data_IF_361709711177
#
_entry.id   IF_361709711177
#
_cell.length_a   1.000
_cell.length_b   1.000
_cell.length_c   1.000
_cell.angle_alpha   90.00
_cell.angle_beta   90.00
_cell.angle_gamma   90.00
#
_symmetry.space_group_name_H-M   'P 1'
#
loop_
_entity.id
_entity.type
_entity.pdbx_description
1 polymer ?
#
# COMPACT_ATOMS: atom_id res chain seq x y z
N UNK A 1 10.97 40.40 -21.01
CA UNK A 1 11.40 40.41 -20.32
C UNK A 1 12.20 38.61 -19.77
N UNK A 2 13.23 38.92 -19.76
CA UNK A 2 13.91 37.36 -19.69
C UNK A 2 13.89 37.32 -18.14
N UNK A 3 13.03 35.53 -18.17
CA UNK A 3 13.30 34.93 -17.13
C UNK A 3 14.30 33.98 -16.82
N UNK A 4 15.43 34.58 -15.97
CA UNK A 4 16.57 33.87 -15.72
C UNK A 4 16.35 32.70 -14.82
N UNK A 5 16.91 31.05 -15.51
CA UNK A 5 16.73 30.09 -15.19
C UNK A 5 17.53 29.99 -13.47
N UNK A 6 17.74 30.71 -13.25
CA UNK A 6 18.37 30.53 -11.49
C UNK A 6 17.26 30.52 -10.60
N UNK A 7 16.01 31.33 -11.17
CA UNK A 7 14.57 31.26 -9.74
C UNK A 7 14.40 30.45 -9.63
N UNK A 8 14.37 28.67 -10.29
CA UNK A 8 14.01 27.71 -10.22
C UNK A 8 14.03 26.92 -8.98
N UNK A 9 15.11 27.76 -8.20
CA UNK A 9 15.84 26.34 -6.95
C UNK A 9 15.55 27.14 -5.95
N UNK A 10 14.69 28.33 -5.64
CA UNK A 10 14.96 28.13 -4.18
C UNK A 10 13.26 28.44 -3.27
N UNK A 11 12.43 27.52 -3.86
CA UNK A 11 11.25 27.47 -3.62
C UNK A 11 11.00 26.05 -2.38
N UNK A 12 11.77 24.49 -2.78
CA UNK A 12 12.10 23.72 -2.45
C UNK A 12 12.84 23.45 -1.35
N UNK A 13 12.14 24.34 -0.21
CA UNK A 13 12.83 23.96 0.91
C UNK A 13 12.24 22.22 1.80
N UNK A 14 11.68 21.61 1.05
CA UNK A 14 11.06 20.27 1.79
C UNK A 14 12.29 19.46 1.19
N UNK A 15 12.56 18.71 2.66
CA UNK A 15 13.69 17.79 1.96
C UNK A 15 13.72 16.60 1.02
N UNK A 16 14.41 17.19 0.07
CA UNK A 16 14.44 16.94 -1.49
C UNK A 16 14.16 15.00 -1.65
N UNK A 17 14.94 14.37 -0.59
CA UNK A 17 15.03 12.95 -0.66
C UNK A 17 14.06 12.25 -0.50
N UNK A 18 12.25 12.50 -0.24
CA UNK A 18 11.06 11.77 -0.11
C UNK A 18 11.04 12.03 -1.85
N UNK A 19 10.84 12.63 -2.40
CA UNK A 19 10.43 13.08 -3.78
C UNK A 19 11.22 12.29 -4.46
N UNK A 20 12.59 12.11 -4.55
CA UNK A 20 13.61 11.17 -5.63
C UNK A 20 13.79 10.35 -4.99
N UNK A 21 13.38 9.65 -4.16
CA UNK A 21 13.07 8.27 -3.98
C UNK A 21 11.63 7.80 -3.09
N UNK A 22 10.88 8.40 -3.84
CA UNK A 22 9.33 8.02 -3.84
C UNK A 22 8.97 6.76 -4.55
N UNK A 23 9.28 6.16 -5.54
CA UNK A 23 9.23 4.85 -6.31
C UNK A 23 9.52 4.19 -5.94
N UNK A 24 11.06 4.34 -5.16
CA UNK A 24 11.66 3.32 -4.28
C UNK A 24 10.73 2.81 -3.08
N UNK A 25 10.78 4.12 -2.64
CA UNK A 25 9.91 3.81 -1.17
C UNK A 25 8.54 3.14 -1.33
N UNK A 26 7.61 3.55 -2.43
CA UNK A 26 6.33 3.46 -2.73
C UNK A 26 6.48 1.35 -3.08
N UNK A 27 7.22 1.31 -4.14
CA UNK A 27 7.63 -0.10 -4.58
C UNK A 27 7.85 -1.11 -3.14
N UNK A 28 8.81 -0.59 -2.05
CA UNK A 28 9.02 -1.49 -0.90
C UNK A 28 7.96 -1.71 -0.28
N UNK A 29 7.36 -0.36 0.20
CA UNK A 29 6.01 -0.46 1.17
C UNK A 29 4.97 -1.63 0.79
N UNK A 30 4.75 -1.66 -0.45
CA UNK A 30 3.96 -1.91 -1.05
C UNK A 30 4.41 -4.27 -0.93
N UNK A 31 5.34 -3.91 -1.81
CA UNK A 31 6.24 -5.47 -1.70
C UNK A 31 6.71 -5.75 -0.59
N UNK A 32 6.69 -4.71 0.52
CA UNK A 32 7.09 -5.21 2.27
C UNK A 32 5.40 -6.22 2.65
N UNK A 33 4.46 -5.20 2.15
CA UNK A 33 3.44 -5.44 2.60
C UNK A 33 2.41 -6.95 2.28
N UNK A 34 3.04 -7.28 0.61
CA UNK A 34 2.75 -8.38 -0.05
C UNK A 34 4.00 -9.46 0.47
N UNK A 35 4.69 -9.10 1.20
CA UNK A 35 5.52 -10.48 1.85
C UNK A 35 5.34 -10.49 3.27
N UNK A 36 4.72 -9.55 3.70
CA UNK A 36 3.93 -10.17 5.10
C UNK A 36 2.48 -11.04 4.36
N UNK A 37 2.13 -11.13 3.52
CA UNK A 37 1.09 -11.51 2.96
C UNK A 37 1.10 -12.96 2.82
N UNK A 38 2.22 -13.20 2.27
CA UNK A 38 2.73 -13.98 1.35
C UNK A 38 3.04 -15.55 2.55
N UNK A 39 3.97 -14.85 3.52
CA UNK A 39 5.24 -15.47 4.19
C UNK A 39 3.74 -16.29 5.64
N UNK A 40 2.95 -15.37 5.32
CA UNK A 40 1.66 -15.66 6.45
C UNK A 40 2.22 -14.83 7.96
N UNK A 41 2.61 -14.39 7.86
CA UNK A 41 3.42 -13.39 9.35
C UNK A 41 2.47 -12.65 10.00
N UNK A 42 1.46 -12.06 9.24
CA UNK A 42 0.15 -11.33 9.46
C UNK A 42 -0.36 -12.26 10.26
N UNK A 43 -0.56 -13.48 10.33
CA UNK A 43 -1.51 -14.87 10.48
C UNK A 43 -1.14 -14.93 12.13
N UNK A 44 -0.22 -15.03 12.48
CA UNK A 44 0.19 -14.72 14.15
C UNK A 44 -0.12 -13.68 15.03
N UNK A 45 -0.35 -11.95 14.19
CA UNK A 45 -1.15 -11.35 14.55
C UNK A 45 -2.50 -11.34 14.68
N UNK A 46 -2.99 -12.05 13.90
CA UNK A 46 -4.25 -12.26 13.64
C UNK A 46 -5.21 -12.80 14.56
N UNK A 47 -4.28 -14.33 14.57
CA UNK A 47 -4.41 -15.15 15.39
C UNK A 47 -4.33 -14.87 16.85
N UNK A 48 -3.78 -13.79 17.40
CA UNK A 48 -4.07 -12.94 18.89
C UNK A 48 -5.14 -12.04 18.84
N UNK A 49 -5.24 -11.22 17.63
CA UNK A 49 -6.30 -10.58 17.45
C UNK A 49 -7.91 -11.16 17.91
N UNK A 50 -7.78 -12.42 17.29
CA UNK A 50 -9.05 -13.09 17.21
C UNK A 50 -9.35 -13.93 18.38
N UNK A 51 -8.25 -13.81 19.61
CA UNK A 51 -8.33 -14.33 20.93
C UNK A 51 -9.11 -13.20 21.72
N UNK A 52 -8.91 -12.16 21.10
CA UNK A 52 -9.35 -10.78 21.81
C UNK A 52 -10.80 -10.59 21.17
N UNK A 53 -11.55 -11.82 20.47
CA UNK A 53 -12.38 -11.58 20.40
C UNK A 53 -13.04 -10.06 19.12
N UNK A 54 -11.72 -9.66 17.99
CA UNK A 54 -11.77 -8.78 17.09
C UNK A 54 -12.29 -9.83 15.86
N UNK A 55 -13.44 -9.28 15.13
CA UNK A 55 -13.40 -10.09 13.71
C UNK A 55 -12.06 -9.83 12.92
N UNK A 56 -11.71 -10.67 12.73
CA UNK A 56 -10.51 -10.06 11.34
C UNK A 56 -10.95 -11.24 10.34
N UNK A 57 -10.31 -10.53 9.29
CA UNK A 57 -10.32 -11.43 7.97
C UNK A 57 -9.72 -12.37 8.04
N UNK A 58 -9.49 -13.50 7.51
CA UNK A 58 -8.46 -14.75 7.43
C UNK A 58 -7.92 -14.22 6.22
N UNK A 59 -6.30 -13.91 6.77
CA UNK A 59 -4.99 -13.55 5.87
C UNK A 59 -4.18 -14.78 6.17
N UNK A 60 -3.00 -15.07 4.94
CA UNK A 60 -2.41 -15.77 4.41
C UNK A 60 -2.17 -16.80 5.35
N UNK A 61 -1.15 -17.64 4.60
CA UNK A 61 -0.02 -17.40 4.22
C UNK A 61 -0.80 -17.57 2.38
N UNK A 62 -0.40 -16.73 1.70
CA UNK A 62 -0.26 -16.22 0.07
C UNK A 62 0.11 -17.01 -0.78
N UNK A 63 0.07 -18.19 -1.34
CA UNK A 63 0.79 -18.66 -2.46
C UNK A 63 0.62 -17.39 -4.10
N UNK A 64 2.02 -17.69 -4.42
CA UNK A 64 2.16 -17.48 -6.14
C UNK A 64 1.69 -15.49 -5.93
N UNK A 65 2.36 -15.30 -5.13
CA UNK A 65 2.04 -13.38 -5.37
C UNK A 65 3.43 -12.79 -6.23
N UNK A 66 3.15 -12.23 -6.78
CA UNK A 66 4.19 -11.32 -7.50
C UNK A 66 4.56 -9.66 -6.76
N UNK A 67 6.32 -10.05 -7.17
CA UNK A 67 6.70 -8.82 -6.73
C UNK A 67 6.28 -7.38 -7.74
N UNK A 68 5.59 -6.41 -7.43
CA UNK A 68 5.35 -5.69 -8.15
C UNK A 68 6.64 -4.63 -8.45
N UNK A 69 6.30 -4.62 -9.75
CA UNK A 69 7.70 -3.50 -10.90
C UNK A 69 6.93 -2.29 -11.42
N UNK A 70 8.10 -1.13 -11.08
CA UNK A 70 7.13 -0.29 -11.39
C UNK A 70 6.88 0.00 -12.92
N UNK A 71 5.56 1.23 -13.73
CA UNK A 71 5.27 0.77 -14.94
C UNK A 71 5.11 2.47 -15.49
N UNK A 72 6.40 2.72 -16.29
CA UNK A 72 6.48 3.63 -16.81
C UNK A 72 4.68 4.54 -17.26
N UNK A 73 4.50 3.32 -18.31
CA UNK A 73 3.00 3.76 -18.69
C UNK A 73 2.26 3.76 -17.67
N UNK A 74 2.15 3.69 -16.58
CA UNK A 74 1.05 3.42 -15.65
C UNK A 74 1.23 4.71 -15.19
N UNK A 75 2.23 5.26 -14.55
CA UNK A 75 2.94 6.66 -14.21
C UNK A 75 2.41 7.36 -14.88
N UNK A 76 2.78 7.46 -16.20
CA UNK A 76 2.39 8.22 -17.38
C UNK A 76 0.58 8.72 -17.47
N UNK A 77 -0.14 7.58 -16.81
CA UNK A 77 -1.57 7.65 -17.03
C UNK A 77 -1.70 8.32 -15.35
N UNK A 78 -1.42 7.90 -14.63
CA UNK A 78 -1.17 8.74 -13.40
C UNK A 78 -0.82 10.27 -13.55
N UNK A 79 0.14 10.17 -13.78
CA UNK A 79 0.24 11.50 -14.32
C UNK A 79 -1.19 12.60 -15.05
N UNK A 80 -1.17 11.95 -16.09
CA UNK A 80 -2.55 12.56 -17.34
C UNK A 80 -3.66 12.66 -16.55
N UNK A 81 -4.37 12.08 -15.36
CA UNK A 81 -5.18 12.31 -14.31
C UNK A 81 -4.74 12.75 -12.79
N UNK A 82 -4.38 12.90 -13.07
CA UNK A 82 -3.72 13.76 -11.48
C UNK A 82 -3.37 14.99 -11.70
N UNK A 83 -2.70 15.70 -13.26
CA UNK A 83 -2.10 17.11 -13.11
C UNK A 83 -3.05 18.05 -12.86
N UNK A 84 -4.28 18.05 -13.03
CA UNK A 84 -5.22 19.34 -13.24
C UNK A 84 -6.14 18.64 -11.76
N UNK A 85 -5.14 18.08 -11.34
CA UNK A 85 -6.13 17.83 -9.72
C UNK A 85 -5.36 18.98 -8.97
N UNK A 86 -6.21 19.54 -7.50
CA UNK A 86 -6.01 19.59 -6.71
C UNK A 86 -4.75 18.98 -6.06
N UNK A 87 -3.67 19.32 -5.65
CA UNK A 87 -2.63 19.57 -4.40
C UNK A 87 -3.31 18.94 -3.27
N UNK A 88 -4.28 19.47 -2.75
CA UNK A 88 -4.74 19.83 -1.31
C UNK A 88 -6.14 18.89 -1.28
N UNK A 89 -6.44 17.91 -1.99
CA UNK A 89 -7.85 17.42 -2.10
C UNK A 89 -8.71 16.64 -0.65
N UNK A 90 -9.39 16.68 -0.54
CA UNK A 90 -10.00 15.52 0.59
C UNK A 90 -9.44 14.17 -0.06
N UNK A 91 -9.03 13.53 1.14
CA UNK A 91 -8.45 12.91 1.05
C UNK A 91 -9.23 11.46 1.19
N UNK A 92 -9.87 10.40 0.47
CA UNK A 92 -10.63 10.17 0.04
C UNK A 92 -10.26 8.10 0.45
N UNK A 93 -8.91 8.36 -0.39
CA UNK A 93 -7.81 6.88 0.05
C UNK A 93 -9.16 5.65 -0.76
N UNK A 94 -9.60 6.13 -1.50
CA UNK A 94 -10.48 5.36 -2.24
C UNK A 94 -9.78 4.47 -3.77
N UNK A 95 -10.53 3.28 -4.16
CA UNK A 95 -10.46 3.02 -5.50
C UNK A 95 -11.42 3.70 -6.67
N UNK A 96 -10.63 4.10 -7.86
CA UNK A 96 -12.17 4.48 -9.08
C UNK A 96 -11.63 3.37 -9.99
N UNK A 97 -11.87 3.71 -11.44
CA UNK A 97 -11.86 3.25 -12.74
C UNK A 97 -11.31 4.39 -13.72
N UNK A 98 -10.94 4.15 -14.66
CA UNK A 98 -10.46 5.38 -15.54
C UNK A 98 -9.50 4.19 -16.77
N UNK A 99 -10.02 4.68 -18.06
CA UNK A 99 -9.46 3.92 -19.25
C UNK A 99 -9.52 2.97 -19.18
N UNK A 100 -9.86 2.23 -18.56
CA UNK A 100 -10.09 0.35 -18.11
C UNK A 100 -8.97 0.25 -17.29
N UNK A 101 -8.23 1.12 -16.49
CA UNK A 101 -6.96 0.70 -15.21
C UNK A 101 -7.91 1.02 -14.03
N UNK A 102 -7.41 0.51 -13.40
CA UNK A 102 -8.01 0.77 -11.69
C UNK A 102 -6.90 1.89 -10.94
N UNK A 103 -7.58 3.08 -10.30
CA UNK A 103 -6.61 3.90 -9.99
C UNK A 103 -7.07 3.96 -8.30
N UNK A 104 -5.93 4.20 -7.59
CA UNK A 104 -6.92 4.91 -6.08
C UNK A 104 -5.44 6.32 -5.48
N UNK A 105 -5.83 6.64 -4.54
CA UNK A 105 -5.14 7.59 -3.49
C UNK A 105 -4.25 6.85 -2.21
N UNK A 106 -2.44 7.11 -2.26
CA UNK A 106 -2.36 6.45 -1.58
C UNK A 106 -1.50 7.78 -1.01
N UNK A 107 -1.07 7.90 0.20
CA UNK A 107 0.02 8.73 1.33
C UNK A 107 0.82 9.32 0.23
N UNK A 108 1.02 10.74 0.04
CA UNK A 108 1.53 11.07 -0.58
C UNK A 108 3.26 11.56 0.83
N UNK A 109 3.83 12.68 0.75
CA UNK A 109 4.63 13.24 1.74
C UNK A 109 3.75 13.05 3.28
N UNK A 110 4.06 11.66 3.57
CA UNK A 110 3.40 11.52 5.03
C UNK A 110 3.58 13.13 6.17
N UNK A 111 4.64 13.19 6.18
CA UNK A 111 4.83 14.43 7.30
C UNK A 111 3.55 15.80 7.22
N UNK A 112 3.61 16.02 5.66
CA UNK A 112 2.18 16.74 5.26
C UNK A 112 0.66 16.04 5.93
N UNK A 113 0.76 14.74 5.41
CA UNK A 113 -0.64 13.79 6.13
C UNK A 113 -0.44 13.50 7.23
N UNK A 114 -0.01 13.57 8.04
CA UNK A 114 -0.06 13.57 8.90
C UNK A 114 -0.25 14.95 9.94
N UNK A 115 0.37 16.23 9.63
CA UNK A 115 0.04 17.78 9.99
C UNK A 115 -1.50 17.71 9.59
N UNK A 116 -1.99 17.37 8.19
CA UNK A 116 -3.11 17.61 7.79
C UNK A 116 -4.12 16.84 8.68
N UNK A 117 -4.20 15.87 9.17
CA UNK A 117 -4.77 14.59 9.49
C UNK A 117 -4.81 14.92 11.47
N UNK A 118 -3.53 15.28 11.66
CA UNK A 118 -3.00 15.10 13.01
C UNK A 118 -3.26 16.65 13.92
N UNK A 119 -2.99 17.48 12.84
CA UNK A 119 -2.28 19.25 13.68
C UNK A 119 -3.62 19.58 14.11
N UNK A 120 -5.00 19.55 13.93
CA UNK A 120 -5.91 19.72 14.56
C UNK A 120 -5.77 19.46 15.90
N UNK A 121 -5.90 18.48 16.28
CA UNK A 121 -5.93 16.98 17.70
C UNK A 121 -4.67 17.73 18.37
N UNK A 122 -3.49 17.94 17.96
CA UNK A 122 -2.54 17.78 18.87
C UNK A 122 -1.74 19.54 19.18
N UNK A 123 -1.73 19.69 20.23
CA UNK A 123 -0.48 21.02 20.48
C UNK A 123 0.70 21.67 19.63
N UNK A 124 0.74 22.23 18.89
CA UNK A 124 1.55 22.39 17.80
C UNK A 124 3.37 22.46 18.03
N UNK A 125 3.76 22.80 19.20
CA UNK A 125 5.39 22.57 19.84
C UNK A 125 5.76 21.29 20.37
N UNK A 126 4.63 19.99 20.76
CA UNK A 126 5.51 19.14 21.14
C UNK A 126 5.25 18.20 19.93
N UNK A 127 4.39 18.31 19.12
CA UNK A 127 4.22 18.06 17.69
C UNK A 127 5.32 17.52 16.81
N UNK A 128 6.14 18.78 16.57
CA UNK A 128 7.42 18.47 15.70
C UNK A 128 8.55 17.88 15.98
N UNK A 129 8.99 18.34 17.55
CA UNK A 129 10.06 17.17 17.66
C UNK A 129 9.76 15.96 18.16
N UNK A 130 8.51 15.31 18.81
CA UNK A 130 7.74 13.85 18.32
C UNK A 130 7.99 13.37 17.08
N UNK A 131 7.61 13.98 15.87
CA UNK A 131 7.10 13.61 14.85
C UNK A 131 8.53 12.86 14.09
N UNK A 132 9.17 14.04 14.17
CA UNK A 132 10.54 13.70 13.53
C UNK A 132 11.51 12.76 13.84
N UNK A 133 11.33 12.08 15.43
CA UNK A 133 11.73 10.52 15.73
C UNK A 133 10.76 9.68 15.29
N UNK A 134 9.63 9.79 15.27
CA UNK A 134 8.56 8.66 15.28
C UNK A 134 8.25 8.48 13.17
N UNK A 135 8.58 9.52 12.60
CA UNK A 135 7.79 9.65 11.66
C UNK A 135 7.34 8.03 10.65
N UNK A 136 8.86 7.17 10.49
CA UNK A 136 9.20 6.02 10.02
C UNK A 136 8.21 4.88 10.85
N UNK A 137 8.34 4.86 11.79
CA UNK A 137 7.35 4.16 12.75
C UNK A 137 5.48 4.52 12.28
N UNK A 138 5.37 5.36 12.35
CA UNK A 138 4.35 6.57 12.45
C UNK A 138 3.77 6.31 10.06
N UNK A 139 4.60 6.26 9.85
CA UNK A 139 4.51 5.69 8.03
C UNK A 139 3.79 4.34 8.18
N UNK A 140 4.87 3.35 8.78
CA UNK A 140 4.96 2.13 8.69
C UNK A 140 3.36 1.62 9.02
N UNK A 141 3.01 2.06 9.85
CA UNK A 141 1.95 2.15 11.19
C UNK A 141 0.58 2.68 10.43
N UNK A 142 0.35 3.48 9.65
CA UNK A 142 -0.24 4.66 8.95
C UNK A 142 -1.18 3.80 7.91
N UNK A 143 0.15 3.36 6.70
CA UNK A 143 0.21 2.08 5.66
C UNK A 143 -1.00 0.66 6.49
N UNK A 144 0.05 0.24 7.54
CA UNK A 144 -0.54 -0.69 7.80
C UNK A 144 -1.92 -0.49 7.96
N UNK A 145 -2.54 0.47 8.54
CA UNK A 145 -4.09 0.83 8.90
C UNK A 145 -4.51 1.18 7.75
N UNK A 146 -4.50 1.77 6.82
CA UNK A 146 -5.20 2.60 5.81
C UNK A 146 -5.15 1.02 4.83
N UNK A 147 -4.16 -0.47 4.28
CA UNK A 147 -4.44 -1.67 3.79
C UNK A 147 -5.79 -1.95 4.63
N UNK A 148 -5.28 -2.34 5.89
CA UNK A 148 -6.37 -3.16 7.01
C UNK A 148 -7.69 -2.39 6.84
N UNK A 149 -7.89 -1.32 7.11
CA UNK A 149 -9.35 -0.91 6.55
C UNK A 149 -10.27 -0.76 5.50
N UNK A 150 -9.61 -0.63 4.42
CA UNK A 150 -9.88 -1.38 2.93
C UNK A 150 -9.73 -2.83 2.77
N UNK A 151 -9.27 -3.33 3.87
CA UNK A 151 -9.24 -5.16 3.68
C UNK A 151 -10.63 -5.82 3.16
N UNK A 152 -11.05 -6.44 2.18
CA UNK A 152 -12.17 -6.57 2.16
C UNK A 152 -12.23 -8.17 2.97
N UNK A 153 -13.25 -8.38 3.27
CA UNK A 153 -14.25 -9.43 4.64
C UNK A 153 -14.36 -10.44 4.21
N UNK A 154 -14.50 -10.61 3.30
CA UNK A 154 -14.89 -11.71 1.95
C UNK A 154 -14.41 -11.49 1.04
N UNK A 155 -14.38 -12.97 0.63
CA UNK A 155 -13.95 -12.78 -0.72
C UNK A 155 -14.72 -14.26 -1.74
N UNK A 156 -14.85 -14.21 -2.67
CA UNK A 156 -14.09 -12.78 -3.82
C UNK A 156 -15.03 -11.51 -3.88
N UNK A 157 -14.19 -10.91 -3.87
CA UNK A 157 -14.65 -9.23 -3.99
C UNK A 157 -15.78 -8.77 -4.87
N UNK A 158 -16.45 -8.30 -5.48
CA UNK A 158 -17.11 -7.53 -5.86
C UNK A 158 -16.71 -6.73 -6.97
N UNK A 159 -17.23 -6.38 -8.00
CA UNK A 159 -16.03 -5.14 -8.73
C UNK A 159 -16.35 -3.83 -8.94
N UNK A 160 -17.19 -3.59 -8.20
CA UNK A 160 -17.70 -2.58 -7.24
C UNK A 160 -17.03 -2.27 -6.23
N UNK A 161 -16.54 -3.55 -5.28
CA UNK A 161 -16.46 -2.05 -4.29
C UNK A 161 -14.93 -1.74 -3.83
N UNK A 162 -15.40 -0.84 -3.56
CA UNK A 162 -14.00 -0.54 -2.95
C UNK A 162 -12.85 -0.62 -2.44
N UNK A 163 -11.83 -0.72 -2.87
CA UNK A 163 -10.41 -1.48 -2.44
C UNK A 163 -8.98 -0.09 -2.09
N UNK A 164 -9.26 0.78 -2.39
CA UNK A 164 -7.90 1.63 -2.40
C UNK A 164 -6.85 1.19 -2.66
N UNK A 165 -6.21 1.42 -1.57
CA UNK A 165 -4.68 0.95 -1.91
C UNK A 165 -4.58 -0.66 -1.94
N UNK A 166 -5.56 -1.20 -1.23
CA UNK A 166 -5.64 -3.24 -1.11
C UNK A 166 -5.74 -3.56 -2.69
N UNK A 167 -5.98 -2.73 -3.37
CA UNK A 167 -6.00 -3.40 -5.03
C UNK A 167 -4.46 -3.36 -5.71
N UNK A 168 -3.34 -2.99 -4.58
CA UNK A 168 -2.03 -3.26 -4.91
C UNK A 168 -2.10 -4.98 -3.86
N UNK A 169 -2.74 -5.05 -3.15
CA UNK A 169 -2.59 -6.79 -2.98
C UNK A 169 -3.06 -8.04 -3.51
N UNK A 170 -3.42 -7.77 -4.81
CA UNK A 170 -3.46 -8.92 -5.45
C UNK A 170 -2.54 -9.71 -6.29
N UNK A 171 -2.42 -10.78 -5.53
CA UNK A 171 -1.00 -11.85 -6.34
C UNK A 171 -0.42 -11.82 -7.88
N UNK A 172 -1.64 -12.12 -8.83
CA UNK A 172 -1.51 -11.46 -10.31
C UNK A 172 -1.36 -10.44 -10.57
N UNK A 173 -1.41 -8.94 -9.83
CA UNK A 173 -0.98 -8.07 -10.48
C UNK A 173 0.43 -7.53 -10.26
N UNK A 174 1.61 -7.50 -10.73
CA UNK A 174 2.90 -7.09 -10.73
C UNK A 174 3.55 -5.92 -11.62
N UNK A 175 2.39 -4.61 -11.64
CA UNK A 175 2.50 -3.23 -12.07
C UNK A 175 1.89 -2.65 -11.39
N UNK A 176 2.68 -1.27 -11.12
CA UNK A 176 2.36 -0.10 -10.45
C UNK A 176 2.65 0.87 -11.10
N UNK A 177 2.09 1.49 -11.48
CA UNK A 177 2.60 3.33 -11.50
C UNK A 177 2.11 4.60 -11.07
N UNK A 178 2.43 5.10 -9.79
CA UNK A 178 2.38 6.64 -9.17
C UNK A 178 2.56 7.85 -9.59
N UNK A 179 2.09 8.77 -9.75
CA UNK A 179 1.93 10.68 -9.75
C UNK A 179 2.18 10.91 -8.46
N UNK A 180 2.39 11.64 -7.68
CA UNK A 180 2.66 12.05 -6.65
C UNK A 180 2.36 13.47 -6.95
N UNK A 181 1.54 14.50 -5.91
CA UNK A 181 1.36 15.81 -5.20
C UNK A 181 1.54 15.64 -3.85
N UNK A 182 1.67 17.00 -3.33
CA UNK A 182 1.98 16.97 -1.98
C UNK A 182 1.38 16.63 -1.10
N UNK A 183 0.26 16.21 -0.80
CA UNK A 183 -0.71 15.14 0.35
C UNK A 183 -0.89 13.71 0.16
N UNK A 184 -0.32 13.17 -1.32
CA UNK A 184 -1.35 12.41 -1.69
C UNK A 184 -0.74 11.63 -3.44
N UNK A 185 -0.30 10.58 -3.10
CA UNK A 185 -0.37 9.98 -4.66
C UNK A 185 -1.34 9.31 -5.09
N UNK A 186 -1.38 9.63 -6.60
CA UNK A 186 -2.55 8.88 -7.66
C UNK A 186 -1.74 7.37 -8.12
N UNK A 187 -2.34 6.54 -7.88
CA UNK A 187 -1.20 4.88 -7.91
C UNK A 187 -2.52 4.43 -9.28
N UNK A 188 -1.46 3.73 -10.17
CA UNK A 188 -2.80 2.75 -11.11
C UNK A 188 -2.20 1.39 -11.70
N UNK A 189 -2.84 0.46 -11.68
CA UNK A 189 -2.86 -0.94 -11.65
C UNK A 189 -3.99 -1.62 -12.96
N UNK A 190 -3.29 -2.29 -13.22
CA UNK A 190 -4.64 -3.33 -14.38
C UNK A 190 -5.63 -3.75 -13.68
N UNK A 191 -7.22 -3.67 -13.95
CA UNK A 191 -7.84 -4.54 -13.60
C UNK A 191 -7.80 -6.37 -13.29
N UNK A 192 -8.58 -6.25 -12.18
CA UNK A 192 -8.43 -7.78 -11.64
C UNK A 192 -8.78 -8.77 -12.57
N UNK A 193 -7.92 -9.81 -12.87
CA UNK A 193 -8.48 -10.86 -13.54
C UNK A 193 -8.74 -12.22 -12.97
N UNK A 194 -8.96 -12.24 -11.90
CA UNK A 194 -8.73 -13.36 -10.86
C UNK A 194 -10.11 -13.59 -9.74
N UNK A 195 -11.30 -12.98 -10.57
CA UNK A 195 -12.95 -13.56 -10.06
C UNK A 195 -13.27 -13.08 -8.70
N UNK A 196 -12.31 -11.58 -8.94
CA UNK A 196 -12.24 -11.25 -7.24
C UNK A 196 -11.50 -11.79 -5.89
N UNK A 197 -10.42 -12.55 -6.23
CA UNK A 197 -9.99 -13.28 -5.42
C UNK A 197 -8.32 -12.72 -5.29
N UNK A 198 -8.16 -11.72 -4.09
CA UNK A 198 -6.50 -11.22 -4.17
C UNK A 198 -5.70 -12.07 -4.40
N UNK A 199 -5.62 -13.20 -3.52
CA UNK A 199 -4.59 -14.69 -3.72
C UNK A 199 -4.86 -15.90 -3.51
N UNK A 200 -4.52 -16.60 -3.53
CA UNK A 200 -4.61 -18.29 -2.91
C UNK A 200 -4.20 -18.24 -1.98
N UNK A 201 -4.46 -18.89 -1.22
CA UNK A 201 -4.13 -19.41 0.39
C UNK A 201 -3.68 -20.79 0.09
N UNK A 202 -1.96 -20.49 0.44
CA UNK A 202 -0.97 -21.82 0.08
C UNK A 202 0.21 -21.30 0.12
N UNK A 203 1.31 -22.55 -0.03
CA UNK A 203 2.65 -22.23 0.24
C UNK A 203 3.17 -20.96 -0.49
N UNK A 204 3.98 -20.04 -0.42
CA UNK A 204 4.88 -18.66 -0.95
C UNK A 204 5.84 -19.62 -2.18
N UNK A 205 5.37 -18.95 -3.29
CA UNK A 205 6.36 -19.45 -4.23
C UNK A 205 6.31 -21.13 -5.18
N UNK A 206 5.14 -21.65 -4.35
CA UNK A 206 4.82 -23.07 -4.67
C UNK A 206 4.54 -23.16 -6.14
N UNK A 207 4.33 -22.48 -6.82
CA UNK A 207 4.05 -22.22 -8.80
C UNK A 207 4.03 -20.83 -9.04
N UNK A 208 5.84 -20.28 -9.40
CA UNK A 208 5.64 -19.33 -10.06
C UNK A 208 6.02 -19.76 -11.29
N UNK A 209 5.13 -18.94 -12.37
CA UNK A 209 5.38 -18.91 -13.63
C UNK A 209 7.01 -18.68 -13.87
N UNK A 210 7.45 -17.97 -13.42
CA UNK A 210 9.25 -17.44 -13.23
C UNK A 210 9.79 -18.07 -12.35
N UNK A 211 10.64 -17.63 -11.32
CA UNK A 211 10.97 -17.66 -10.11
C UNK A 211 10.29 -17.00 -9.03
N UNK A 212 10.89 -17.89 -8.06
CA UNK A 212 10.84 -17.10 -6.53
C UNK A 212 11.94 -15.68 -6.39
N UNK A 213 11.96 -14.61 -5.76
CA UNK A 213 12.77 -13.40 -5.95
C UNK A 213 14.32 -14.59 -4.35
N UNK A 214 15.03 -14.22 -4.82
CA UNK A 214 16.08 -14.09 -4.08
C UNK A 214 16.65 -12.86 -3.25
N UNK A 215 17.10 -13.06 -1.51
CA UNK A 215 17.82 -11.76 -1.14
C UNK A 215 19.04 -12.17 -0.49
N UNK A 216 20.39 -11.40 -0.50
CA UNK A 216 21.55 -11.85 0.50
C UNK A 216 21.10 -11.14 2.08
N UNK A 217 21.67 -11.80 2.71
CA UNK A 217 20.86 -12.06 4.46
C UNK A 217 22.53 -11.14 4.75
N UNK A 218 22.02 -10.69 6.21
CA UNK A 218 23.60 -9.54 6.63
C UNK A 218 24.97 -10.34 6.58
N UNK A 219 25.08 -12.04 6.43
CA UNK A 219 25.91 -12.65 6.67
C UNK A 219 26.50 -13.04 5.26
N UNK A 220 26.11 -12.39 4.12
CA UNK A 220 26.09 -13.05 2.65
C UNK A 220 25.74 -14.31 2.27
N UNK A 221 24.78 -14.58 2.99
CA UNK A 221 23.82 -16.14 2.65
C UNK A 221 22.43 -15.59 1.24
N UNK A 222 22.87 -16.35 0.62
CA UNK A 222 21.00 -16.05 -0.57
C UNK A 222 19.88 -16.71 -0.26
N UNK A 223 19.37 -16.46 1.00
CA UNK A 223 18.03 -16.86 0.73
C UNK A 223 16.90 -16.75 -0.38
N UNK A 224 16.05 -17.74 -0.25
CA UNK A 224 14.65 -17.74 -1.17
C UNK A 224 14.08 -16.85 -0.21
N UNK A 225 13.68 -16.14 -0.83
CA UNK A 225 12.15 -14.93 -0.36
C UNK A 225 10.64 -15.51 -0.68
N UNK A 226 9.74 -14.52 -0.88
CA UNK A 226 8.33 -15.37 -0.51
C UNK A 226 7.67 -14.77 -1.68
N UNK A 227 7.63 -13.77 -2.79
CA UNK A 227 7.36 -13.41 -3.92
C UNK A 227 8.00 -13.80 -5.38
N UNK A 228 6.96 -14.03 -5.63
CA UNK A 228 7.36 -14.21 -7.20
C UNK A 228 8.05 -13.60 -8.11
N UNK A 229 8.98 -13.40 -9.08
CA UNK A 229 9.16 -12.63 -9.83
C UNK A 229 8.48 -12.17 -11.12
N UNK A 230 7.97 -11.06 -11.16
CA UNK A 230 7.60 -10.86 -12.84
C UNK A 230 8.21 -11.22 -13.66
N UNK A 231 7.26 -11.68 -14.94
CA UNK A 231 8.07 -11.90 -16.22
C UNK A 231 8.84 -10.59 -16.78
N UNK A 232 9.49 -10.87 -17.72
CA UNK A 232 10.47 -9.51 -17.94
C UNK A 232 9.94 -9.16 -19.38
N UNK A 233 9.24 -9.75 -20.02
CA UNK A 233 8.17 -8.61 -21.31
C UNK A 233 6.80 -8.47 -20.83
N UNK A 234 6.03 -7.67 -21.07
CA UNK A 234 4.66 -7.15 -21.07
C UNK A 234 4.15 -7.98 -22.21
N UNK A 235 4.16 -9.31 -21.33
CA UNK A 235 3.43 -10.40 -21.75
C UNK A 235 1.41 -10.04 -21.64
N UNK A 236 0.94 -9.94 -22.41
CA UNK A 236 -0.62 -9.95 -22.42
C UNK A 236 -0.90 -11.65 -21.96
N UNK A 237 0.35 -12.15 -21.72
CA UNK A 237 -0.41 -13.30 -20.30
C UNK A 237 -0.19 -13.19 -19.18
N UNK A 238 -1.07 -12.58 -18.72
CA UNK A 238 -1.20 -12.05 -16.90
C UNK A 238 -1.33 -13.79 -16.72
N UNK A 239 -0.55 -13.89 -15.38
CA UNK A 239 -0.75 -15.34 -15.11
C UNK A 239 -1.31 -15.95 -14.60
N UNK A 240 -2.20 -16.64 -16.07
CA UNK A 240 -3.24 -17.30 -15.62
C UNK A 240 -3.46 -18.56 -14.43
N UNK A 241 -4.27 -17.80 -13.41
CA UNK A 241 -4.35 -18.24 -12.27
C UNK A 241 -5.98 -19.27 -12.22
N UNK A 242 -6.04 -20.79 -12.21
CA UNK A 242 -7.06 -21.23 -11.89
C UNK A 242 -7.47 -21.29 -10.67
N UNK A 243 -8.97 -20.96 -10.83
CA UNK A 243 -9.76 -20.62 -9.78
C UNK A 243 -9.74 -22.11 -8.81
N UNK A 244 -9.82 -22.69 -7.69
CA UNK A 244 -10.93 -23.25 -6.71
C UNK A 244 -10.95 -22.65 -5.93
N UNK A 245 -12.23 -22.95 -5.56
CA UNK A 245 -13.47 -22.39 -4.73
C UNK A 245 -14.17 -23.18 -3.52
N UNK A 246 -13.50 -22.19 -2.31
CA UNK A 246 -14.10 -22.31 -1.00
C UNK A 246 -14.88 -21.16 -0.86
N UNK A 247 -16.01 -20.84 -0.61
CA UNK A 247 -16.58 -19.55 0.33
C UNK A 247 -16.54 -19.70 1.57
N UNK A 248 -16.88 -18.69 1.98
CA UNK A 248 -16.71 -18.61 3.45
C UNK A 248 -17.34 -17.10 3.45
N UNK A 249 -18.39 -16.83 4.00
CA UNK A 249 -19.04 -15.70 4.41
C UNK A 249 -19.07 -15.40 6.27
N UNK A 250 -18.62 -13.92 6.02
CA UNK A 250 -18.61 -13.15 7.10
C UNK A 250 -19.41 -12.23 7.23
N UNK A 251 -20.44 -11.30 7.50
CA UNK A 251 -21.44 -10.01 7.54
C UNK A 251 -20.50 -9.46 9.07
N UNK A 252 -20.14 -8.15 8.74
CA UNK A 252 -20.01 -7.41 9.55
C UNK A 252 -19.68 -5.92 8.96
N UNK A 253 -21.18 -5.02 9.32
CA UNK A 253 -20.55 -3.50 9.32
C UNK A 253 -19.98 -3.13 10.15
N UNK A 254 -18.46 -2.02 9.64
CA UNK A 254 -17.90 -1.24 10.75
C UNK A 254 -18.11 -0.01 9.95
N UNK A 255 -18.60 1.23 10.72
CA UNK A 255 -17.84 2.63 10.56
C UNK A 255 -16.88 3.30 10.78
N UNK A 256 -16.80 4.26 9.91
CA UNK A 256 -15.99 5.47 9.77
C UNK A 256 -14.89 5.65 11.21
N UNK A 257 -13.86 4.28 12.20
CA UNK A 257 -13.54 4.37 13.19
C UNK A 257 -11.71 5.14 12.97
N UNK A 258 -11.28 5.65 11.88
CA UNK A 258 -9.89 5.46 11.21
C UNK A 258 -9.68 7.10 11.95
N UNK A 259 -10.10 7.79 12.41
CA UNK A 259 -9.27 8.85 13.37
C UNK A 259 -9.30 7.92 14.97
N UNK A 260 -9.92 7.57 15.36
CA UNK A 260 -10.03 7.31 17.01
C UNK A 260 -8.80 5.82 16.74
N UNK A 261 -8.62 4.86 15.86
CA UNK A 261 -7.73 3.62 15.89
C UNK A 261 -6.48 4.47 15.83
N UNK A 262 -5.86 5.56 15.29
CA UNK A 262 -4.78 6.05 15.09
C UNK A 262 -4.17 6.91 16.45
N UNK A 263 -5.55 7.49 16.90
CA UNK A 263 -5.08 8.37 18.19
C UNK A 263 -4.93 7.43 19.47
N UNK A 264 -5.90 6.29 19.73
CA UNK A 264 -5.34 4.92 20.27
C UNK A 264 -4.78 4.61 20.48
N UNK A 265 -3.91 4.13 19.28
CA UNK A 265 -2.43 3.41 18.43
C UNK A 265 -1.32 4.69 19.47
N UNK A 266 -1.53 5.74 19.20
CA UNK A 266 -0.47 6.82 19.45
C UNK A 266 -0.40 6.51 20.97
N UNK A 267 -1.61 7.16 21.50
CA UNK A 267 -1.98 7.13 23.19
C UNK A 267 -1.20 6.11 23.87
N UNK A 268 -1.61 4.89 23.15
CA UNK A 268 -0.76 3.73 23.98
C UNK A 268 0.74 3.47 23.92
N UNK A 269 1.26 4.44 22.66
CA UNK A 269 2.84 4.26 21.92
C UNK A 269 3.70 5.24 23.14
N UNK A 270 2.90 6.30 23.15
CA UNK A 270 3.17 7.56 23.89
C UNK A 270 3.07 7.30 25.77
N UNK A 271 2.12 6.46 26.20
CA UNK A 271 2.19 5.83 27.69
C UNK A 271 3.16 4.86 27.85
N UNK A 272 4.11 4.08 26.72
CA UNK A 272 4.90 3.74 27.24
C UNK A 272 6.13 3.95 27.69
N UNK A 273 6.15 5.69 27.69
CA UNK A 273 7.43 6.25 27.59
C UNK A 273 7.32 7.32 28.62
N UNK A 274 5.68 7.57 29.25
CA UNK A 274 5.74 8.35 30.53
C UNK A 274 5.58 7.11 32.09
#
# INVERSE_FOLDING_TARGET
MRIHPLLLLVVIGVKSKGLFDFKTDTLDNFNGGRRLLASGSLRTLTDILRQLKFPIPKVGPASNMYKLKWSAKLEHKAFVYGENKSSFPDLEFQSFKYDGLVGFQWPGVLGEVISKILGPLLPHKVFRDILDSFINILESLLMAIILAVNYPKDLPVADDVNLGATEALFAHRYEIGCYTKIVYSICFMEPSRNGGYLYHFGVPCSNCSTHCEFFEDDNGFIEEGDLCVPPETESNATAALEVKQERIESNGSFCSVFPLMLIALISTCLQKFY
#
